data_IF_931692737827
#
_entry.id   IF_931692737827
#
_cell.length_a   1.000
_cell.length_b   1.000
_cell.length_c   1.000
_cell.angle_alpha   90.00
_cell.angle_beta   90.00
_cell.angle_gamma   90.00
#
_symmetry.space_group_name_H-M   'P 1'
#
loop_
_entity.id
_entity.type
_entity.pdbx_description
1 polymer ?
#
# COMPACT_ATOMS: atom_id res chain seq x y z
N UNK A 1 -1.95 -55.08 -43.72
CA UNK A 1 -2.56 -53.93 -42.85
C UNK A 1 -1.46 -53.69 -41.85
N UNK A 2 -1.32 -52.33 -41.82
CA UNK A 2 0.29 -51.99 -41.29
C UNK A 2 0.06 -50.96 -39.67
N UNK A 3 -0.29 -51.61 -38.66
CA UNK A 3 -0.29 -51.37 -37.62
C UNK A 3 0.58 -50.12 -37.12
N UNK A 4 0.14 -48.87 -37.24
CA UNK A 4 1.09 -47.66 -36.16
C UNK A 4 0.18 -47.56 -35.16
N UNK A 5 1.89 -47.76 -34.29
CA UNK A 5 1.33 -47.60 -32.57
C UNK A 5 1.37 -46.19 -32.15
N UNK A 6 0.78 -45.33 -31.64
CA UNK A 6 0.74 -44.11 -31.25
C UNK A 6 1.96 -44.30 -30.17
N UNK A 7 2.82 -43.41 -30.16
CA UNK A 7 4.25 -42.95 -29.00
C UNK A 7 3.47 -41.93 -28.68
N UNK A 8 2.80 -42.89 -26.76
CA UNK A 8 2.61 -41.86 -25.73
C UNK A 8 3.56 -40.97 -25.33
N UNK A 9 3.62 -39.35 -25.51
CA UNK A 9 4.83 -38.41 -25.22
C UNK A 9 4.57 -38.33 -23.77
N UNK A 10 5.13 -39.56 -22.80
CA UNK A 10 5.11 -38.43 -21.27
C UNK A 10 5.73 -37.53 -21.07
N UNK A 11 5.08 -36.56 -20.90
CA UNK A 11 5.33 -35.06 -20.22
C UNK A 11 5.93 -35.12 -18.96
N UNK A 12 7.37 -35.18 -18.45
CA UNK A 12 7.93 -34.87 -17.62
C UNK A 12 7.69 -33.91 -16.74
N UNK A 13 6.74 -33.51 -15.95
CA UNK A 13 6.44 -32.03 -15.31
C UNK A 13 7.74 -31.99 -14.37
N UNK A 14 8.61 -31.11 -14.31
CA UNK A 14 9.77 -30.75 -14.15
C UNK A 14 9.09 -30.84 -12.44
N UNK A 15 9.85 -31.14 -11.34
CA UNK A 15 9.75 -31.38 -9.60
C UNK A 15 9.36 -29.55 -9.37
N UNK A 16 8.52 -28.94 -8.75
CA UNK A 16 8.08 -27.77 -8.85
C UNK A 16 9.83 -27.43 -7.61
N UNK A 17 10.10 -26.07 -8.18
CA UNK A 17 11.46 -25.27 -7.42
C UNK A 17 10.57 -24.56 -6.22
N UNK A 18 10.88 -25.19 -4.76
CA UNK A 18 10.73 -24.89 -3.44
C UNK A 18 11.65 -23.15 -3.82
N UNK A 19 10.79 -22.57 -3.37
CA UNK A 19 11.39 -21.04 -2.97
C UNK A 19 11.10 -20.83 -1.41
N UNK A 20 12.20 -19.69 -1.13
CA UNK A 20 12.49 -19.51 0.37
C UNK A 20 11.92 -17.67 0.55
N UNK A 21 11.09 -17.55 0.88
CA UNK A 21 11.39 -15.53 1.42
C UNK A 21 11.48 -15.86 2.54
N UNK A 22 12.66 -15.04 3.35
CA UNK A 22 12.90 -14.55 4.49
C UNK A 22 12.87 -13.19 4.78
N UNK A 23 12.27 -12.90 5.71
CA UNK A 23 12.68 -10.85 6.33
C UNK A 23 14.19 -11.14 7.02
N UNK A 24 14.92 -10.41 6.86
CA UNK A 24 15.93 -10.22 7.46
C UNK A 24 16.57 -9.28 9.02
N UNK A 25 17.47 -9.34 8.86
CA UNK A 25 17.17 -8.04 10.67
C UNK A 25 17.15 -6.83 10.20
N UNK A 26 16.31 -6.16 11.20
CA UNK A 26 16.07 -5.09 10.81
C UNK A 26 17.03 -3.66 11.30
N UNK A 27 17.54 -2.70 10.29
CA UNK A 27 18.54 -1.66 10.49
C UNK A 27 17.85 -0.05 10.67
N UNK A 28 18.26 0.46 11.86
CA UNK A 28 18.05 2.47 11.27
C UNK A 28 18.79 3.23 10.05
N UNK A 29 18.02 3.87 9.47
CA UNK A 29 18.90 4.30 8.58
C UNK A 29 18.29 6.35 8.80
N UNK A 30 18.94 6.84 7.93
CA UNK A 30 18.45 8.64 8.11
C UNK A 30 17.50 8.49 7.01
N UNK A 31 16.57 9.18 7.14
CA UNK A 31 15.21 9.66 6.02
C UNK A 31 15.32 10.84 6.13
N UNK A 32 14.99 11.63 5.20
CA UNK A 32 14.47 12.85 5.08
C UNK A 32 13.11 13.06 4.13
N UNK A 33 11.74 13.69 5.08
CA UNK A 33 10.84 13.60 4.79
C UNK A 33 10.58 14.17 3.56
N UNK A 34 10.03 14.22 2.57
CA UNK A 34 10.01 15.14 1.24
C UNK A 34 9.64 16.50 1.70
N UNK A 35 9.03 17.34 3.03
CA UNK A 35 8.59 18.43 3.13
C UNK A 35 9.86 19.16 4.61
N UNK A 36 10.37 18.17 4.80
CA UNK A 36 11.60 19.18 5.99
C UNK A 36 12.64 19.19 4.98
N UNK A 37 13.14 20.95 4.97
CA UNK A 37 13.86 21.06 4.32
C UNK A 37 15.30 21.01 4.72
N UNK A 38 16.05 20.79 3.94
CA UNK A 38 17.58 19.48 3.90
C UNK A 38 18.54 20.42 4.41
N UNK A 39 18.33 21.54 5.27
CA UNK A 39 19.02 22.19 6.26
C UNK A 39 18.33 22.25 7.62
N UNK A 40 17.40 21.22 7.86
CA UNK A 40 16.98 20.60 8.99
C UNK A 40 18.25 19.78 9.52
N UNK A 41 18.76 19.97 10.93
CA UNK A 41 19.94 19.31 11.67
C UNK A 41 20.00 17.69 11.32
N UNK A 42 20.48 16.63 11.78
CA UNK A 42 20.55 15.40 11.69
C UNK A 42 19.56 14.82 12.98
N UNK A 43 19.28 15.80 13.52
CA UNK A 43 18.43 15.25 14.87
C UNK A 43 16.68 15.83 14.74
N UNK A 44 16.81 16.19 13.77
CA UNK A 44 15.60 16.68 12.73
C UNK A 44 15.03 15.72 11.63
N UNK A 45 16.21 15.26 11.06
CA UNK A 45 15.95 14.15 10.00
C UNK A 45 15.43 12.97 10.93
N UNK A 46 14.41 12.38 10.70
CA UNK A 46 13.89 10.86 11.37
C UNK A 46 14.72 9.71 10.59
N UNK A 47 14.54 9.02 11.45
CA UNK A 47 15.04 7.60 11.34
C UNK A 47 14.01 6.44 10.78
N UNK A 48 14.59 6.07 9.79
CA UNK A 48 13.71 5.08 8.97
C UNK A 48 14.13 3.56 9.29
N UNK A 49 13.32 2.84 9.94
CA UNK A 49 13.30 1.29 10.13
C UNK A 49 13.63 0.08 8.89
N UNK A 50 14.21 -0.30 8.65
CA UNK A 50 14.20 -0.99 6.91
C UNK A 50 15.06 -2.40 7.32
N UNK A 51 14.20 -3.52 7.07
CA UNK A 51 14.84 -4.40 6.53
C UNK A 51 14.68 -5.19 5.45
N UNK A 52 16.18 -6.34 5.04
CA UNK A 52 15.34 -6.79 3.82
C UNK A 52 14.67 -7.94 3.67
N UNK A 53 14.25 -8.36 2.15
CA UNK A 53 13.27 -9.11 1.82
C UNK A 53 14.58 -10.24 0.87
N UNK A 54 14.03 -11.44 1.36
CA UNK A 54 15.43 -12.29 0.44
C UNK A 54 14.63 -13.45 0.19
N UNK A 55 14.72 -13.36 -1.15
CA UNK A 55 14.19 -14.65 -2.13
C UNK A 55 15.30 -15.32 -2.47
N UNK A 56 15.08 -16.60 -1.86
CA UNK A 56 16.26 -17.74 -2.61
C UNK A 56 18.32 -17.61 -1.93
N UNK A 57 18.07 -16.55 -0.70
CA UNK A 57 19.22 -16.29 -0.29
C UNK A 57 19.76 -14.95 -0.74
N UNK A 58 19.18 -14.18 -1.55
CA UNK A 58 19.09 -13.02 -2.58
C UNK A 58 18.50 -12.12 -1.83
N UNK A 59 18.91 -10.85 -1.71
CA UNK A 59 18.07 -9.29 -1.40
C UNK A 59 17.43 -8.93 -2.68
N UNK A 60 15.92 -9.40 -2.11
CA UNK A 60 15.25 -8.98 -3.59
C UNK A 60 14.41 -7.72 -3.69
N UNK A 61 14.29 -6.91 -2.11
CA UNK A 61 13.46 -5.72 -1.93
C UNK A 61 14.17 -5.44 -0.09
N UNK A 62 14.45 -4.13 -0.06
CA UNK A 62 14.05 -3.55 0.80
C UNK A 62 12.74 -3.06 1.69
N UNK A 63 12.27 -3.06 2.96
CA UNK A 63 11.29 -3.30 3.32
C UNK A 63 11.11 -2.02 4.53
N UNK A 64 10.35 -1.51 4.88
CA UNK A 64 9.81 -0.79 5.73
C UNK A 64 8.57 -0.96 6.95
N UNK A 65 8.33 -0.60 7.95
CA UNK A 65 7.25 -1.32 8.68
C UNK A 65 7.03 -2.38 9.19
N UNK A 66 5.84 -2.57 9.15
CA UNK A 66 5.38 -4.11 9.75
C UNK A 66 4.55 -4.68 8.65
N UNK A 67 4.65 -6.06 8.09
CA UNK A 67 4.04 -7.01 7.88
C UNK A 67 2.42 -7.22 8.07
N UNK A 68 1.62 -6.73 7.02
CA UNK A 68 0.25 -7.63 7.21
C UNK A 68 0.35 -8.79 6.30
N UNK A 69 -0.50 -9.79 7.00
CA UNK A 69 -0.53 -11.07 6.27
C UNK A 69 -1.98 -11.45 5.87
N UNK A 70 -2.04 -11.51 4.27
CA UNK A 70 -2.93 -11.67 3.85
C UNK A 70 -3.65 -13.08 4.11
N UNK A 71 -3.08 -13.58 3.94
CA UNK A 71 -3.06 -15.46 3.71
C UNK A 71 -1.60 -16.17 4.66
N UNK A 72 -1.71 -17.18 4.88
CA UNK A 72 -0.41 -17.96 5.09
C UNK A 72 0.23 -18.03 4.26
N UNK A 73 -0.07 -17.84 3.08
CA UNK A 73 1.27 -17.78 1.58
C UNK A 73 1.53 -16.43 1.02
N UNK A 74 0.51 -15.73 1.85
CA UNK A 74 1.04 -14.07 0.90
C UNK A 74 0.74 -12.94 2.33
N UNK A 75 1.86 -12.32 1.88
CA UNK A 75 1.49 -10.51 3.15
C UNK A 75 2.03 -9.53 2.03
N UNK A 76 1.63 -7.91 2.48
CA UNK A 76 2.10 -7.24 2.05
C UNK A 76 3.17 -6.42 3.12
N UNK A 77 3.64 -5.99 2.08
CA UNK A 77 4.60 -4.82 3.15
C UNK A 77 4.87 -3.91 2.12
N UNK A 78 5.41 -2.33 2.99
CA UNK A 78 5.86 -1.29 2.69
C UNK A 78 7.60 -1.17 2.10
N UNK A 79 7.53 -1.24 0.73
CA UNK A 79 9.01 -1.37 -0.11
C UNK A 79 9.72 0.26 0.30
N UNK A 80 10.75 -0.15 0.57
CA UNK A 80 11.95 0.96 0.49
C UNK A 80 13.03 1.33 -0.49
N UNK A 81 13.41 2.22 -1.22
CA UNK A 81 13.95 2.82 -1.99
C UNK A 81 14.91 3.53 -1.46
N UNK A 82 16.72 2.76 -2.28
CA UNK A 82 17.98 3.89 -1.63
C UNK A 82 17.90 4.35 -2.93
N UNK A 83 17.79 5.68 -3.42
CA UNK A 83 17.36 6.67 -4.58
C UNK A 83 18.38 7.80 -4.78
N UNK A 84 19.18 8.02 -5.88
CA UNK A 84 19.65 8.83 -5.86
C UNK A 84 19.03 10.37 -6.04
N UNK A 85 18.97 11.30 -5.71
CA UNK A 85 18.44 12.55 -5.41
C UNK A 85 19.39 13.33 -5.20
N UNK A 86 19.94 13.39 -6.09
CA UNK A 86 21.05 14.52 -6.61
C UNK A 86 20.26 15.28 -7.70
N UNK A 87 20.66 16.75 -7.81
CA UNK A 87 20.07 17.34 -8.85
C UNK A 87 20.71 17.44 -10.24
N UNK A 88 19.77 17.60 -11.08
CA UNK A 88 21.26 18.08 -12.28
C UNK A 88 22.33 18.87 -12.21
N UNK A 89 23.36 18.71 -12.49
CA UNK A 89 24.54 19.50 -12.37
C UNK A 89 25.23 18.86 -11.01
N UNK A 90 24.74 18.79 -9.86
CA UNK A 90 25.63 18.18 -9.05
C UNK A 90 26.78 17.06 -9.36
N UNK A 91 27.71 17.17 -8.72
CA UNK A 91 29.12 16.78 -9.02
C UNK A 91 28.73 15.04 -8.51
N UNK A 92 28.39 14.81 -7.50
CA UNK A 92 28.58 13.76 -6.41
C UNK A 92 27.11 13.00 -6.35
N UNK A 93 27.08 11.76 -5.81
CA UNK A 93 25.63 11.25 -5.82
C UNK A 93 25.09 11.49 -4.67
N UNK A 94 23.82 11.87 -4.31
CA UNK A 94 23.22 11.76 -3.48
C UNK A 94 21.84 11.13 -2.85
N UNK A 95 22.54 10.13 -2.47
CA UNK A 95 21.88 8.73 -1.85
C UNK A 95 20.94 9.02 -0.93
N UNK A 96 19.20 8.80 -1.01
CA UNK A 96 18.52 8.51 0.65
C UNK A 96 17.47 7.79 0.35
N UNK A 97 17.38 7.33 1.60
CA UNK A 97 16.22 6.10 1.68
C UNK A 97 15.09 6.86 1.66
N UNK A 98 13.82 6.22 1.07
CA UNK A 98 12.73 6.66 1.07
C UNK A 98 11.45 5.53 0.69
N UNK A 99 10.48 5.54 1.30
CA UNK A 99 9.23 4.70 1.09
C UNK A 99 9.25 4.53 -0.03
N UNK A 100 9.25 3.68 -0.96
CA UNK A 100 8.15 3.10 -2.43
C UNK A 100 6.69 2.36 -2.30
N UNK A 101 6.36 1.96 -3.18
CA UNK A 101 4.86 1.18 -3.29
C UNK A 101 4.92 0.44 -2.12
N UNK A 102 3.70 -0.08 -1.93
CA UNK A 102 3.19 -1.21 -1.23
C UNK A 102 3.76 -2.62 -1.93
N UNK A 103 3.71 -3.50 -1.99
CA UNK A 103 3.76 -4.59 -2.43
C UNK A 103 3.29 -5.76 -1.66
N UNK A 104 3.06 -7.00 -2.67
CA UNK A 104 2.83 -8.46 -2.11
C UNK A 104 3.79 -9.22 -2.54
N UNK A 105 3.53 -10.29 -1.40
CA UNK A 105 4.95 -11.16 -1.40
C UNK A 105 4.09 -12.48 -1.51
N UNK A 106 4.37 -13.58 -2.29
CA UNK A 106 3.55 -14.63 -2.26
C UNK A 106 4.98 -15.72 -1.67
N UNK A 107 4.88 -15.98 -0.11
CA UNK A 107 5.88 -16.83 0.17
C UNK A 107 5.70 -18.31 -0.32
N UNK A 108 5.41 -19.04 -1.53
CA UNK A 108 5.62 -20.33 -1.76
C UNK A 108 6.02 -20.19 -3.56
N UNK A 109 5.91 -19.01 -4.06
CA UNK A 109 6.77 -18.77 -5.30
C UNK A 109 7.77 -17.83 -5.53
N UNK A 110 8.20 -17.26 -4.39
CA UNK A 110 8.38 -16.01 -4.19
C UNK A 110 8.68 -15.17 -4.98
N UNK A 111 7.10 -14.75 -5.10
CA UNK A 111 6.92 -13.99 -6.31
C UNK A 111 6.23 -12.45 -5.56
N UNK A 112 6.97 -11.48 -6.19
CA UNK A 112 6.99 -9.84 -5.74
C UNK A 112 6.56 -9.45 -6.84
N UNK A 113 5.04 -8.71 -6.36
CA UNK A 113 4.28 -7.60 -6.76
C UNK A 113 4.19 -6.52 -6.46
N UNK A 114 4.41 -5.55 -7.73
CA UNK A 114 4.15 -4.14 -6.67
C UNK A 114 2.69 -4.04 -7.08
N UNK A 115 2.06 -3.59 -5.59
CA UNK A 115 0.46 -3.24 -5.44
C UNK A 115 0.58 -1.55 -5.63
N UNK A 116 -0.42 -1.23 -6.71
CA UNK A 116 -0.55 -0.09 -7.57
C UNK A 116 -2.09 0.81 -6.61
N UNK A 117 -1.97 1.20 -5.39
CA UNK A 117 -3.06 1.64 -4.49
C UNK A 117 -3.39 3.28 -5.33
N UNK A 118 -4.60 3.52 -5.67
CA UNK A 118 -4.84 4.67 -6.84
C UNK A 118 -5.22 5.96 -5.50
N UNK A 119 -4.58 6.45 -6.25
CA UNK A 119 -5.06 7.86 -5.45
C UNK A 119 -4.23 7.99 -4.30
N UNK A 120 -3.41 7.45 -3.83
CA UNK A 120 -2.35 6.83 -2.58
C UNK A 120 -1.29 8.04 -2.36
N UNK A 121 -1.04 8.53 -1.21
CA UNK A 121 0.26 9.46 -0.90
C UNK A 121 0.37 9.46 0.42
N UNK A 122 1.55 9.04 0.74
CA UNK A 122 2.31 8.62 1.28
C UNK A 122 2.76 10.03 2.68
N UNK A 123 2.59 11.00 2.27
CA UNK A 123 2.71 12.51 3.18
C UNK A 123 1.54 12.46 3.82
N UNK A 124 0.24 12.30 3.25
CA UNK A 124 -1.16 12.43 3.45
C UNK A 124 -1.55 11.84 4.57
N UNK A 125 -1.51 10.36 4.36
CA UNK A 125 -2.05 9.30 5.34
C UNK A 125 -1.12 7.59 5.06
N UNK A 126 -1.27 7.01 6.33
CA UNK A 126 -0.69 5.83 6.34
C UNK A 126 -1.79 5.23 5.50
N UNK A 127 -1.51 3.82 4.97
CA UNK A 127 -1.94 2.86 4.65
C UNK A 127 -2.32 1.36 6.19
N UNK A 128 -4.02 1.30 5.90
CA UNK A 128 -4.29 0.42 7.50
C UNK A 128 -5.03 -0.80 6.41
N UNK A 129 -4.40 -2.07 6.68
CA UNK A 129 -4.75 -3.15 6.21
C UNK A 129 -5.55 -4.08 6.56
N UNK A 130 -6.81 -4.39 6.33
CA UNK A 130 -7.53 -5.58 7.34
C UNK A 130 -8.05 -6.76 6.31
N UNK A 131 -7.33 -8.23 6.15
CA UNK A 131 -7.58 -8.83 5.04
C UNK A 131 -7.05 -8.44 4.19
N UNK A 132 -7.73 -8.49 2.81
CA UNK A 132 -6.75 -8.39 1.29
C UNK A 132 -7.67 -6.97 0.82
N UNK A 133 -8.14 -5.82 1.83
CA UNK A 133 -8.19 -4.61 1.98
C UNK A 133 -7.46 -3.63 2.72
N UNK A 134 -7.61 -2.39 1.74
CA UNK A 134 -6.43 -1.13 2.17
C UNK A 134 -7.30 -0.31 2.37
N UNK A 135 -7.36 0.75 3.65
CA UNK A 135 -7.84 1.90 3.26
C UNK A 135 -6.81 2.96 3.76
N UNK A 136 -7.24 4.25 3.45
CA UNK A 136 -6.46 5.23 3.46
C UNK A 136 -6.76 6.71 2.82
N UNK A 137 -6.35 7.78 3.14
CA UNK A 137 -6.94 8.65 2.35
C UNK A 137 -6.07 9.06 0.94
N UNK A 138 -6.47 9.38 0.25
CA UNK A 138 -5.73 9.77 -1.61
C UNK A 138 -6.32 11.56 -1.63
N UNK A 139 -5.58 11.86 -2.58
CA UNK A 139 -6.01 13.11 -3.40
C UNK A 139 -6.19 12.67 -5.05
N UNK A 140 -7.37 12.57 -4.86
CA UNK A 140 -8.58 12.76 -6.17
C UNK A 140 -8.36 13.98 -6.46
N UNK A 141 -7.92 13.76 -8.17
CA UNK A 141 -7.85 15.00 -8.94
C UNK A 141 -8.59 14.37 -10.71
N UNK A 142 -9.32 15.68 -10.45
CA UNK A 142 -9.78 15.75 -11.69
C UNK A 142 -9.28 16.98 -12.24
N UNK A 143 -10.00 16.79 -13.97
CA UNK A 143 -9.10 18.30 -14.18
C UNK A 143 -10.55 19.72 -14.22
N UNK A 144 -11.14 19.18 -13.16
CA UNK A 144 -11.43 20.64 -12.27
C UNK A 144 -11.61 21.36 -11.32
N UNK A 145 -11.10 20.23 -10.29
CA UNK A 145 -11.09 19.81 -9.07
C UNK A 145 -10.06 19.24 -8.63
N UNK A 146 -9.32 19.42 -7.13
CA UNK A 146 -8.65 18.17 -6.65
C UNK A 146 -9.19 18.25 -5.19
N UNK A 147 -9.64 17.13 -4.56
CA UNK A 147 -10.10 16.65 -3.36
C UNK A 147 -9.42 15.68 -2.64
N UNK A 148 -9.52 15.57 -1.46
CA UNK A 148 -8.65 14.64 -0.50
C UNK A 148 -10.14 12.99 -0.30
N UNK A 149 -9.67 12.06 -0.97
CA UNK A 149 -10.40 11.06 -0.55
C UNK A 149 -10.24 10.02 0.36
N UNK A 150 -11.30 9.62 0.99
CA UNK A 150 -10.95 8.15 1.77
C UNK A 150 -11.36 7.32 0.32
N UNK A 151 -10.50 6.19 0.41
CA UNK A 151 -10.12 5.01 -0.34
C UNK A 151 -9.99 3.69 0.13
N UNK A 152 -10.63 2.88 0.27
CA UNK A 152 -10.89 1.57 0.07
C UNK A 152 -10.74 0.63 -0.55
N UNK A 153 -9.21 0.27 -0.87
CA UNK A 153 -9.10 -1.05 -1.91
C UNK A 153 -8.34 -2.20 -1.60
N UNK A 154 -9.46 -3.55 -2.35
CA UNK A 154 -9.04 -4.38 -2.64
C UNK A 154 -8.17 -4.68 -3.93
N UNK A 155 -7.12 -5.62 -3.13
CA UNK A 155 -5.98 -6.64 -3.81
C UNK A 155 -6.59 -7.03 -4.95
N UNK A 156 -6.20 -6.50 -6.04
CA UNK A 156 -6.76 -7.52 -7.21
C UNK A 156 -7.62 -6.61 -8.15
N UNK A 157 -8.16 -5.58 -7.49
CA UNK A 157 -9.52 -4.90 -8.01
C UNK A 157 -8.67 -3.59 -9.35
N UNK A 158 -9.13 -3.83 -10.10
CA UNK A 158 -8.82 -2.33 -10.91
C UNK A 158 -9.21 -1.43 -10.43
N UNK A 159 -10.06 -0.81 -9.44
CA UNK A 159 -10.51 0.52 -8.87
C UNK A 159 -10.98 0.06 -7.61
N UNK A 160 -10.74 0.99 -6.57
CA UNK A 160 -10.96 1.19 -5.36
C UNK A 160 -12.59 1.06 -5.08
N UNK A 161 -12.64 -0.16 -4.31
CA UNK A 161 -14.24 -0.45 -3.36
C UNK A 161 -14.80 0.58 -3.07
N UNK A 162 -13.93 1.66 -2.16
CA UNK A 162 -14.97 3.10 -1.96
C UNK A 162 -13.92 3.98 -2.40
N UNK A 163 -14.41 5.45 -3.47
CA UNK A 163 -13.80 6.22 -3.25
C UNK A 163 -14.27 7.49 -3.45
N UNK A 164 -13.86 8.40 -2.32
CA UNK A 164 -15.29 9.06 -1.57
C UNK A 164 -14.25 10.67 -1.47
N UNK A 165 -15.25 11.80 -2.06
CA UNK A 165 -14.50 12.85 -2.17
C UNK A 165 -14.51 13.93 -0.09
N UNK A 166 -13.94 13.92 0.89
CA UNK A 166 -14.52 14.16 2.19
C UNK A 166 -13.24 15.09 2.63
N UNK A 167 -12.76 16.10 1.47
CA UNK A 167 -12.49 17.32 1.87
C UNK A 167 -11.98 18.01 0.89
N UNK A 168 -11.95 19.28 0.61
CA UNK A 168 -11.15 20.05 -0.58
C UNK A 168 -9.63 19.40 -0.20
N UNK A 169 -8.75 19.96 -1.94
CA UNK A 169 -7.53 19.82 -1.65
C UNK A 169 -6.91 20.85 -2.42
N UNK A 170 -6.08 21.57 -2.43
CA UNK A 170 -5.12 21.22 -0.82
C UNK A 170 -5.71 21.53 0.20
N UNK A 171 -5.26 21.30 0.99
CA UNK A 171 -5.49 21.50 3.05
C UNK A 171 -4.76 22.72 3.49
N UNK A 172 -5.93 23.92 3.78
CA UNK A 172 -5.41 25.40 3.99
C UNK A 172 -4.53 25.49 5.44
N UNK A 173 -4.43 24.26 6.11
CA UNK A 173 -3.44 23.75 6.89
C UNK A 173 -2.60 22.74 7.23
N UNK A 174 -1.33 23.30 7.12
CA UNK A 174 -0.46 21.88 7.09
C UNK A 174 -0.53 21.25 8.32
N UNK A 175 -1.55 20.77 8.64
CA UNK A 175 -1.58 19.87 10.06
C UNK A 175 -1.25 18.12 9.18
N UNK A 176 0.10 18.06 10.17
CA UNK A 176 0.47 16.39 9.67
C UNK A 176 0.07 15.39 10.84
N UNK A 177 -0.54 14.02 11.06
CA UNK A 177 -1.04 13.67 9.43
C UNK A 177 -2.67 14.38 8.84
N UNK A 178 -2.48 14.34 7.27
CA UNK A 178 -3.93 14.99 6.87
C UNK A 178 -4.90 13.96 7.21
N UNK A 179 -4.88 12.84 7.25
CA UNK A 179 -5.75 11.87 7.52
C UNK A 179 -5.34 11.03 8.97
N UNK A 180 -6.03 10.70 10.06
CA UNK A 180 -5.92 10.07 11.03
C UNK A 180 -5.79 8.31 10.40
N UNK A 181 -5.10 7.12 10.55
CA UNK A 181 -5.31 5.92 10.32
C UNK A 181 -6.64 5.78 10.58
N UNK A 182 -6.78 4.72 9.44
CA UNK A 182 -8.36 4.65 9.47
C UNK A 182 -8.54 2.64 10.19
N UNK A 183 -9.29 3.15 11.06
CA UNK A 183 -9.85 2.14 11.67
C UNK A 183 -11.12 1.33 11.34
N UNK A 184 -10.77 -0.10 11.35
CA UNK A 184 -11.34 -1.80 10.74
C UNK A 184 -12.44 -2.28 11.97
N UNK A 185 -13.25 -2.36 11.32
CA UNK A 185 -14.04 -3.02 12.35
C UNK A 185 -14.94 -4.30 11.64
N UNK A 186 -14.63 -5.37 12.17
CA UNK A 186 -14.78 -7.40 11.99
C UNK A 186 -16.62 -7.27 11.83
N UNK A 187 -17.08 -7.06 12.84
CA UNK A 187 -18.73 -7.24 12.69
C UNK A 187 -19.78 -6.15 13.10
N UNK A 188 -20.00 -5.82 12.01
CA UNK A 188 -20.71 -5.98 10.40
C UNK A 188 -18.97 -5.49 9.99
N UNK A 189 -18.51 -5.89 8.92
CA UNK A 189 -16.95 -5.23 8.23
C UNK A 189 -17.29 -3.78 7.92
N UNK A 190 -16.92 -2.80 8.68
CA UNK A 190 -16.98 -1.53 8.15
C UNK A 190 -15.38 -1.21 8.68
N UNK A 191 -15.17 0.13 7.75
CA UNK A 191 -14.13 0.85 7.98
C UNK A 191 -14.46 2.94 8.29
N UNK A 192 -13.53 3.28 9.05
CA UNK A 192 -13.61 4.19 9.40
C UNK A 192 -12.40 5.11 9.20
N UNK A 193 -12.67 6.57 7.78
CA UNK A 193 -11.53 7.30 7.54
C UNK A 193 -12.15 8.51 7.95
N UNK A 194 -10.70 9.22 8.42
CA UNK A 194 -11.14 10.56 8.91
C UNK A 194 -10.07 11.94 8.96
N UNK A 195 -10.16 12.90 7.85
CA UNK A 195 -9.28 13.75 7.88
C UNK A 195 -8.97 14.47 9.53
N UNK A 196 -7.83 14.91 9.94
CA UNK A 196 -7.59 15.52 10.74
C UNK A 196 -8.03 17.19 11.27
N UNK A 197 -9.22 17.18 11.90
CA UNK A 197 -9.89 18.07 11.71
C UNK A 197 -11.15 17.96 11.32
N UNK A 198 -11.27 16.89 10.71
CA UNK A 198 -12.89 16.88 9.84
C UNK A 198 -13.96 15.71 10.83
N UNK A 199 -15.18 15.64 9.53
CA UNK A 199 -15.47 14.63 9.95
C UNK A 199 -15.42 13.13 9.57
N UNK A 200 -15.88 12.13 10.44
CA UNK A 200 -15.22 10.74 9.88
C UNK A 200 -16.41 10.22 9.05
N UNK A 201 -16.02 9.75 8.11
CA UNK A 201 -16.96 8.62 7.03
C UNK A 201 -17.05 7.09 7.60
N UNK A 202 -17.88 6.72 7.53
CA UNK A 202 -17.87 5.03 8.06
C UNK A 202 -18.54 4.35 6.85
N UNK A 203 -17.80 3.43 6.15
CA UNK A 203 -18.23 2.43 5.41
C UNK A 203 -18.39 1.28 5.51
N UNK A 204 -19.70 0.57 4.93
CA UNK A 204 -19.78 -0.66 5.21
C UNK A 204 -18.84 -1.19 3.84
N UNK A 205 -18.01 -2.34 4.27
CA UNK A 205 -17.48 -3.28 3.73
C UNK A 205 -18.38 -5.04 3.20
N UNK A 206 -18.80 -4.92 2.45
CA UNK A 206 -19.59 -6.28 1.79
C UNK A 206 -18.69 -7.21 1.31
N UNK A 207 -18.32 -8.29 1.51
CA UNK A 207 -17.79 -9.18 0.26
C UNK A 207 -18.83 -10.73 0.44
N UNK A 208 -18.59 -10.98 -0.78
CA UNK A 208 -17.40 -11.26 -1.99
C UNK A 208 -17.99 -10.61 -2.78
N UNK A 209 -18.84 -9.80 -3.48
CA UNK A 209 -19.10 -9.13 -4.43
C UNK A 209 -19.55 -7.59 -4.25
N UNK A 210 -19.09 -6.91 -5.46
CA UNK A 210 -19.41 -5.33 -5.63
C UNK A 210 -20.90 -5.48 -5.09
N UNK A 211 -21.68 -5.11 -3.94
CA UNK A 211 -22.49 -4.01 -3.67
C UNK A 211 -22.35 -3.26 -2.71
N UNK A 212 -22.05 -2.40 -3.22
CA UNK A 212 -21.81 -0.64 -2.43
C UNK A 212 -23.32 -0.74 -1.90
N UNK A 213 -23.42 -0.25 -0.32
CA UNK A 213 -24.73 0.37 0.62
C UNK A 213 -23.40 1.62 1.16
N UNK A 214 -24.09 2.77 0.73
CA UNK A 214 -23.71 3.41 1.45
C UNK A 214 -24.42 4.09 1.86
N UNK A 215 -24.75 4.01 3.45
CA UNK A 215 -25.72 4.40 4.82
C UNK A 215 -25.35 5.72 4.12
N UNK A 216 -26.63 6.77 3.92
CA UNK A 216 -26.73 8.17 4.26
C UNK A 216 -28.07 7.99 5.37
N UNK A 217 -27.62 8.71 6.93
CA UNK A 217 -27.93 9.06 7.85
C UNK A 217 -28.66 9.62 7.93
N UNK A 218 -29.85 9.61 8.07
CA UNK A 218 -31.17 10.56 8.97
C UNK A 218 -31.31 12.11 8.26
N UNK A 219 -32.94 11.66 7.65
CA UNK A 219 -33.71 12.73 7.48
C UNK A 219 -34.93 12.15 7.39
N UNK A 220 -35.39 12.05 9.06
CA UNK A 220 -36.79 12.05 8.89
C UNK A 220 -37.27 13.18 9.27
N UNK A 221 -38.07 13.70 8.23
CA UNK A 221 -39.42 14.53 8.36
C UNK A 221 -40.50 14.57 7.79
N UNK A 222 -41.30 13.99 8.71
CA UNK A 222 -42.80 14.18 8.40
C UNK A 222 -43.20 15.54 8.26
N UNK A 223 -43.43 15.45 7.07
CA UNK A 223 -45.06 16.37 6.45
C UNK A 223 -45.67 16.08 5.24
#
# INVERSE_FOLDING_TARGET
MLAVLPALLVAHAAAPKVHTVVLGASRRVPFVAADVSTEAKEDEAGTLRIRPLIVDGKTHEWLTGDTHDITERSFVARRVLHINDALPGEKSGRWVWQPGSWILVDRISGHVTALHLPDFDASISDVVWYRDYAAYCGIHTTAKASGLSAEVWQIGAHKAALSKVIAPWPQPERVRPVCLPAVWQREPMRVTVKPNGGDPVVYNVVGTSTQLVEDGEGGDDDN
#
